data_IF_509820242974
#
_entry.id   IF_509820242974
#
_cell.length_a   1.000
_cell.length_b   1.000
_cell.length_c   1.000
_cell.angle_alpha   90.00
_cell.angle_beta   90.00
_cell.angle_gamma   90.00
#
_symmetry.space_group_name_H-M   'P 1'
#
loop_
_entity.id
_entity.type
_entity.pdbx_description
1 polymer ?
#
# COMPACT_ATOMS: atom_id res chain seq x y z
N UNK A 1 -12.66 22.99 3.64
CA UNK A 1 -11.73 21.87 3.77
C UNK A 1 -11.54 20.92 4.33
N UNK A 2 -11.80 20.34 5.96
CA UNK A 2 -11.92 19.51 6.42
C UNK A 2 -12.47 18.34 6.11
N UNK A 3 -13.61 18.74 5.28
CA UNK A 3 -14.99 17.14 4.83
C UNK A 3 -13.55 16.29 4.11
N UNK A 4 -13.07 17.29 2.79
CA UNK A 4 -12.09 16.93 1.51
C UNK A 4 -11.05 16.15 2.71
N UNK A 5 -10.59 16.53 2.84
CA UNK A 5 -9.32 15.93 4.08
C UNK A 5 -9.49 14.71 4.45
N UNK A 6 -10.72 14.76 5.28
CA UNK A 6 -11.40 13.34 5.82
C UNK A 6 -12.20 12.37 4.94
N UNK A 7 -12.58 12.62 3.82
CA UNK A 7 -13.14 11.87 2.28
C UNK A 7 -12.03 11.10 1.83
N UNK A 8 -10.79 12.33 1.73
CA UNK A 8 -9.27 11.70 1.11
C UNK A 8 -8.88 10.15 1.78
N UNK A 9 -8.94 10.94 3.57
CA UNK A 9 -8.49 9.74 4.37
C UNK A 9 -9.05 8.74 4.64
N UNK A 10 -10.49 8.68 4.10
CA UNK A 10 -11.25 7.09 4.39
C UNK A 10 -11.22 6.52 2.89
N UNK A 11 -11.09 7.28 1.65
CA UNK A 11 -10.45 6.49 0.66
C UNK A 11 -9.15 5.89 0.39
N UNK A 12 -8.38 6.65 1.17
CA UNK A 12 -6.90 5.90 1.40
C UNK A 12 -6.96 4.89 2.55
N UNK A 13 -7.63 4.88 3.35
CA UNK A 13 -7.89 3.49 4.65
C UNK A 13 -8.22 2.54 3.43
N UNK A 14 -9.35 2.58 2.66
CA UNK A 14 -10.05 1.23 1.67
C UNK A 14 -8.80 0.78 0.52
N UNK A 15 -7.91 1.71 0.28
CA UNK A 15 -7.30 1.28 -1.12
C UNK A 15 -5.90 0.73 0.02
N UNK A 16 -5.47 1.42 1.52
CA UNK A 16 -4.55 0.66 2.38
C UNK A 16 -5.14 -1.03 2.04
N UNK A 17 -6.18 -0.86 2.38
CA UNK A 17 -6.70 -2.50 2.99
C UNK A 17 -6.78 -3.66 1.55
N UNK A 18 -6.81 -2.96 0.56
CA UNK A 18 -7.06 -3.42 -1.00
C UNK A 18 -5.88 -4.34 -1.11
N UNK A 19 -5.25 -3.12 -1.23
CA UNK A 19 -3.46 -3.59 -1.70
C UNK A 19 -2.83 -4.68 -0.50
N UNK A 20 -3.13 -4.41 0.77
CA UNK A 20 -2.72 -5.29 2.05
C UNK A 20 -3.52 -6.66 1.68
N UNK A 21 -4.41 -6.58 1.01
CA UNK A 21 -5.56 -8.10 1.07
C UNK A 21 -5.35 -8.42 -0.58
N UNK A 22 -4.59 -7.97 -1.62
CA UNK A 22 -3.97 -8.61 -2.43
C UNK A 22 -2.81 -9.31 -2.57
N UNK A 23 -1.48 -8.31 -1.37
CA UNK A 23 -0.57 -8.79 -1.26
C UNK A 23 -0.68 -10.51 -0.43
N UNK A 24 -1.69 -10.42 0.55
CA UNK A 24 -1.51 -11.45 1.32
C UNK A 24 -2.24 -12.26 0.17
N UNK A 25 -2.91 -12.50 -0.56
CA UNK A 25 -3.36 -13.33 -1.80
C UNK A 25 -1.79 -14.06 -2.15
N UNK A 26 -1.19 -12.94 -2.63
CA UNK A 26 0.02 -13.17 -3.55
C UNK A 26 0.80 -14.49 -2.53
N UNK A 27 1.04 -14.14 -1.47
CA UNK A 27 2.33 -14.73 -0.80
C UNK A 27 1.50 -15.99 -0.04
N UNK A 28 0.26 -16.27 -0.09
CA UNK A 28 -0.14 -17.86 -0.10
C UNK A 28 -0.13 -18.25 -1.00
N UNK A 29 -0.72 -17.72 -1.95
CA UNK A 29 -0.46 -18.44 -3.61
C UNK A 29 1.01 -18.86 -3.57
N UNK A 30 1.74 -18.04 -3.22
CA UNK A 30 2.95 -18.54 -3.31
C UNK A 30 3.48 -19.74 -2.48
N UNK A 31 3.54 -19.70 -1.27
CA UNK A 31 3.47 -20.92 0.19
C UNK A 31 2.63 -21.92 -0.45
N UNK A 32 1.64 -22.07 -1.02
CA UNK A 32 0.79 -23.17 -1.85
C UNK A 32 1.40 -23.78 -2.83
N UNK A 33 2.01 -23.15 -3.85
CA UNK A 33 2.74 -23.37 -4.77
C UNK A 33 4.26 -23.94 -4.64
N UNK A 34 5.11 -23.50 -3.69
CA UNK A 34 6.25 -24.08 -2.73
C UNK A 34 5.77 -25.20 -2.21
N UNK A 35 4.09 -25.64 -1.66
CA UNK A 35 4.60 -26.84 -0.99
C UNK A 35 3.57 -27.85 -1.65
N UNK A 36 3.83 -27.49 -2.91
CA UNK A 36 2.82 -28.55 -4.01
C UNK A 36 4.22 -28.31 -5.23
N UNK A 37 5.28 -29.45 -5.22
CA UNK A 37 5.90 -29.40 -6.64
C UNK A 37 5.76 -30.55 -7.08
N UNK A 38 4.38 -29.99 -7.82
CA UNK A 38 4.06 -31.35 -9.51
C UNK A 38 5.07 -31.19 -10.37
N UNK A 39 5.41 -32.44 -10.86
CA UNK A 39 6.37 -32.91 -11.68
C UNK A 39 6.51 -32.07 -13.13
N UNK A 40 4.96 -31.22 -13.54
CA UNK A 40 4.68 -30.40 -15.14
C UNK A 40 4.76 -29.26 -14.80
N UNK A 41 5.51 -28.64 -14.10
CA UNK A 41 5.19 -27.23 -13.57
C UNK A 41 6.06 -26.19 -14.93
N UNK A 42 5.58 -26.60 -16.46
CA UNK A 42 6.19 -25.40 -17.26
C UNK A 42 5.07 -24.34 -17.69
N UNK A 43 4.31 -23.59 -16.76
CA UNK A 43 4.15 -22.28 -16.22
C UNK A 43 4.47 -21.88 -15.03
N UNK A 44 5.00 -22.48 -13.74
CA UNK A 44 5.23 -21.84 -12.86
C UNK A 44 6.52 -20.43 -12.84
N UNK A 45 7.37 -20.62 -13.74
CA UNK A 45 8.13 -19.70 -13.88
C UNK A 45 7.12 -17.85 -14.25
N UNK A 46 6.46 -18.30 -15.51
CA UNK A 46 5.44 -17.27 -15.43
C UNK A 46 5.09 -16.97 -14.54
N UNK A 47 3.88 -17.55 -13.96
CA UNK A 47 3.08 -17.15 -12.70
C UNK A 47 3.98 -16.65 -11.87
N UNK A 48 5.04 -17.14 -11.48
CA UNK A 48 5.57 -16.57 -10.25
C UNK A 48 6.51 -15.01 -10.86
N UNK A 49 6.74 -14.55 -11.79
CA UNK A 49 7.32 -13.85 -12.66
C UNK A 49 6.47 -12.67 -12.40
N UNK A 50 5.08 -12.88 -12.75
CA UNK A 50 3.58 -12.56 -12.93
C UNK A 50 2.98 -11.92 -11.44
N UNK A 51 3.53 -12.46 -10.44
CA UNK A 51 3.38 -11.82 -9.34
C UNK A 51 4.28 -11.47 -8.28
N UNK A 52 5.46 -11.69 -8.89
CA UNK A 52 6.54 -10.82 -8.57
C UNK A 52 6.34 -9.13 -8.66
N UNK A 53 5.75 -9.54 -10.24
CA UNK A 53 5.41 -8.02 -11.02
C UNK A 53 3.93 -7.35 -10.15
N UNK A 54 3.22 -8.12 -10.13
CA UNK A 54 2.21 -7.59 -9.24
C UNK A 54 2.25 -6.94 -7.82
N UNK A 55 2.93 -7.94 -7.13
CA UNK A 55 3.79 -7.07 -5.86
C UNK A 55 4.36 -6.03 -5.89
N UNK A 56 5.19 -5.67 -6.92
CA UNK A 56 6.07 -4.25 -7.18
C UNK A 56 5.20 -3.22 -7.00
N UNK A 57 3.53 -3.97 -8.42
CA UNK A 57 2.85 -2.71 -8.45
C UNK A 57 2.18 -2.26 -6.89
N UNK A 58 2.07 -3.04 -6.28
CA UNK A 58 1.37 -2.69 -4.87
C UNK A 58 2.19 -2.33 -3.96
N UNK A 59 3.81 -1.97 -4.01
CA UNK A 59 4.28 -1.47 -3.20
C UNK A 59 4.50 0.23 -3.87
N UNK A 60 4.36 0.65 -5.12
CA UNK A 60 4.33 1.81 -5.52
C UNK A 60 2.82 2.01 -5.40
N UNK A 61 1.90 1.71 -5.50
CA UNK A 61 0.49 2.16 -5.03
C UNK A 61 0.36 2.52 -3.40
N UNK A 62 1.22 1.35 -2.58
CA UNK A 62 1.15 1.73 -0.99
C UNK A 62 2.15 3.15 -0.60
N UNK A 63 3.11 3.29 -1.98
CA UNK A 63 4.35 4.39 -1.67
C UNK A 63 3.18 5.68 -2.24
N UNK A 64 2.29 6.20 -3.25
CA UNK A 64 1.23 6.74 -3.75
C UNK A 64 0.58 7.37 -2.26
N UNK A 65 -0.42 6.38 -1.88
CA UNK A 65 -0.80 6.24 -0.81
C UNK A 65 -0.32 6.92 0.28
N UNK A 66 0.84 6.94 0.81
CA UNK A 66 1.67 7.38 2.01
C UNK A 66 2.01 8.67 1.25
N UNK A 67 2.68 9.01 0.25
CA UNK A 67 2.72 10.77 -0.10
C UNK A 67 1.96 11.39 0.41
N UNK A 68 0.22 10.92 -0.36
CA UNK A 68 -1.02 11.44 -0.19
C UNK A 68 -1.49 11.51 1.36
N UNK A 69 -0.68 10.69 2.43
CA UNK A 69 -1.19 11.22 3.47
C UNK A 69 -0.23 11.92 4.25
N UNK A 70 1.16 12.30 3.82
CA UNK A 70 2.08 13.22 4.43
C UNK A 70 1.92 14.41 3.59
N UNK A 71 1.38 14.77 2.62
CA UNK A 71 0.65 16.02 1.69
C UNK A 71 -0.70 16.16 2.75
N UNK A 72 -1.65 15.49 2.52
CA UNK A 72 -2.84 15.54 3.50
C UNK A 72 -2.59 16.29 4.73
N UNK A 73 -1.35 15.98 5.45
CA UNK A 73 -0.83 15.74 7.01
C UNK A 73 -0.63 17.43 7.13
N UNK A 74 0.44 17.93 6.42
CA UNK A 74 0.85 18.67 6.23
C UNK A 74 0.32 20.22 5.59
N UNK A 75 -0.67 19.89 4.75
CA UNK A 75 -1.86 21.15 4.64
C UNK A 75 -2.70 21.04 5.81
N UNK A 76 -3.05 19.94 6.48
CA UNK A 76 -3.83 20.24 7.76
C UNK A 76 -2.88 21.20 8.95
N UNK A 77 -2.04 20.75 8.97
CA UNK A 77 -1.07 21.39 9.74
C UNK A 77 -0.98 23.27 9.23
N UNK A 78 -0.73 23.34 7.85
CA UNK A 78 -0.74 24.55 7.61
C UNK A 78 -2.19 25.70 8.01
N UNK A 79 -3.41 24.65 7.86
CA UNK A 79 -4.58 24.88 8.04
C UNK A 79 -5.10 25.53 9.52
N UNK A 80 -4.36 24.35 10.40
CA UNK A 80 -4.77 24.44 11.54
C UNK A 80 -3.76 25.42 12.72
N UNK A 81 -2.42 25.86 11.64
CA UNK A 81 -1.63 26.46 12.81
C UNK A 81 -0.61 25.85 13.42
N UNK A 82 -0.35 24.23 13.50
CA UNK A 82 0.27 23.94 14.30
C UNK A 82 1.70 23.49 13.42
N UNK A 83 2.58 25.31 13.17
CA UNK A 83 3.87 25.50 13.26
C UNK A 83 4.20 24.63 14.56
N UNK A 84 4.32 23.38 15.14
CA UNK A 84 5.06 23.10 15.74
C UNK A 84 6.39 24.16 16.21
N UNK A 85 6.24 25.32 17.02
CA UNK A 85 7.22 25.95 17.28
C UNK A 85 7.66 24.81 18.54
N UNK A 86 9.01 23.86 17.93
CA UNK A 86 9.37 23.34 19.06
C UNK A 86 10.15 24.41 19.92
N UNK A 87 9.21 24.57 21.09
CA UNK A 87 10.39 25.34 22.35
C UNK A 87 11.12 25.29 22.88
N UNK A 88 12.11 24.69 22.59
CA UNK A 88 13.66 24.25 23.51
C UNK A 88 13.52 24.76 24.57
N UNK A 89 12.97 24.17 25.69
CA UNK A 89 13.52 25.09 27.23
C UNK A 89 14.33 24.20 28.08
#
# INVERSE_FOLDING_TARGET
>A
MLTRIRVRAALRAEARQRVFEQACFIIEALQSIMNQPSAYQLPVATLLQNMEQRMQDLVEEMGEICFDEQHDAYIAAAIWGETGEWSED
#
